data_IF_227043505225
#
_entry.id   IF_227043505225
#
_cell.length_a   1.000
_cell.length_b   1.000
_cell.length_c   1.000
_cell.angle_alpha   90.00
_cell.angle_beta   90.00
_cell.angle_gamma   90.00
#
_symmetry.space_group_name_H-M   'P 1'
#
loop_
_entity.id
_entity.type
_entity.pdbx_description
1 polymer ?
#
# COMPACT_ATOMS: atom_id res chain seq x y z
N UNK A 1 24.06 -28.38 -53.29
CA UNK A 1 23.93 -27.69 -51.77
C UNK A 1 24.66 -26.18 -52.03
N UNK A 2 23.43 -25.35 -51.34
CA UNK A 2 23.79 -24.57 -51.17
C UNK A 2 22.83 -24.33 -49.40
N UNK A 3 22.96 -24.54 -48.37
CA UNK A 3 22.46 -24.36 -47.25
C UNK A 3 22.46 -23.04 -47.08
N UNK A 4 20.87 -22.59 -46.80
CA UNK A 4 20.84 -21.44 -46.28
C UNK A 4 20.55 -21.14 -44.95
N UNK A 5 21.91 -20.77 -44.35
CA UNK A 5 22.14 -20.34 -42.82
C UNK A 5 20.97 -19.69 -42.29
N UNK A 6 20.31 -20.51 -41.79
CA UNK A 6 19.31 -19.72 -40.48
C UNK A 6 19.94 -18.89 -39.67
N UNK A 7 20.00 -17.54 -39.75
CA UNK A 7 20.38 -16.64 -39.10
C UNK A 7 19.71 -16.80 -37.43
N UNK A 8 20.31 -17.30 -36.69
CA UNK A 8 19.29 -17.25 -35.38
C UNK A 8 19.37 -15.42 -34.62
N UNK A 9 18.16 -15.26 -34.45
CA UNK A 9 17.47 -14.01 -34.27
C UNK A 9 17.42 -14.37 -33.04
N UNK A 10 18.16 -13.27 -32.64
CA UNK A 10 18.43 -12.70 -30.89
C UNK A 10 17.01 -12.54 -30.42
N UNK A 11 16.89 -12.75 -29.04
CA UNK A 11 15.47 -11.83 -27.87
C UNK A 11 15.87 -10.67 -28.41
N UNK A 12 16.76 -9.89 -28.30
CA UNK A 12 17.12 -8.44 -28.14
C UNK A 12 16.24 -7.83 -29.53
N UNK A 13 16.53 -8.64 -30.89
CA UNK A 13 16.33 -8.24 -32.52
C UNK A 13 14.39 -8.44 -32.19
N UNK A 14 13.98 -9.09 -31.52
CA UNK A 14 12.64 -9.52 -31.50
C UNK A 14 12.02 -8.64 -30.79
N UNK A 15 12.68 -8.54 -29.55
CA UNK A 15 11.97 -7.30 -28.80
C UNK A 15 12.36 -5.99 -29.23
N UNK A 16 13.25 -5.67 -29.99
CA UNK A 16 13.06 -4.41 -30.81
C UNK A 16 12.13 -4.24 -32.15
N UNK A 17 11.87 -5.50 -32.38
CA UNK A 17 10.84 -5.21 -33.83
C UNK A 17 9.42 -5.42 -33.23
N UNK A 18 9.08 -6.37 -31.74
CA UNK A 18 7.75 -5.90 -31.57
C UNK A 18 7.67 -4.53 -30.86
N UNK A 19 8.29 -3.91 -30.29
CA UNK A 19 8.76 -2.77 -29.58
C UNK A 19 8.46 -1.88 -31.00
N UNK A 20 8.46 -1.69 -32.20
CA UNK A 20 8.47 -0.46 -33.06
C UNK A 20 7.13 -1.05 -33.45
N UNK A 21 6.16 -2.63 -33.69
CA UNK A 21 5.26 -2.32 -34.33
C UNK A 21 4.03 -2.15 -33.46
N UNK A 22 4.63 -1.72 -32.21
CA UNK A 22 3.53 -1.11 -30.93
C UNK A 22 3.27 -0.41 -31.51
N UNK A 23 5.10 0.94 -31.24
CA UNK A 23 5.17 2.03 -31.53
C UNK A 23 4.58 2.67 -32.90
N UNK A 24 4.42 1.96 -34.06
CA UNK A 24 4.07 2.24 -35.27
C UNK A 24 2.18 1.98 -35.12
N UNK A 25 1.35 1.28 -34.22
CA UNK A 25 0.49 1.22 -33.73
C UNK A 25 -0.23 0.02 -34.55
N UNK A 26 0.81 -0.69 -35.16
CA UNK A 26 0.04 -1.96 -35.97
C UNK A 26 -0.20 -3.40 -34.77
N UNK A 27 0.64 -3.12 -33.50
CA UNK A 27 0.12 -3.79 -32.12
C UNK A 27 -0.52 -2.91 -31.42
N UNK A 28 -1.73 -3.36 -30.94
CA UNK A 28 -2.07 -2.57 -29.65
C UNK A 28 -1.56 -2.97 -28.28
N UNK A 29 -1.00 -4.22 -28.12
CA UNK A 29 -0.88 -4.58 -26.71
C UNK A 29 0.58 -5.02 -26.76
N UNK A 30 0.81 -4.33 -25.88
CA UNK A 30 2.82 -5.12 -25.84
C UNK A 30 2.99 -5.31 -24.24
N UNK A 31 3.45 -6.55 -23.79
CA UNK A 31 3.61 -7.50 -22.63
C UNK A 31 4.77 -6.86 -22.21
N UNK A 32 5.48 -6.18 -21.11
CA UNK A 32 7.17 -6.42 -20.87
C UNK A 32 7.04 -7.09 -19.71
N UNK A 33 8.54 -7.89 -18.89
CA UNK A 33 8.53 -8.48 -17.87
C UNK A 33 9.82 -7.74 -17.64
N UNK A 34 9.97 -7.69 -16.26
CA UNK A 34 11.32 -7.46 -15.44
C UNK A 34 12.62 -7.19 -16.71
N UNK A 35 13.22 -9.34 -16.83
CA UNK A 35 13.98 -9.23 -17.82
C UNK A 35 13.76 -8.80 -18.89
N UNK A 36 13.10 -8.69 -19.82
CA UNK A 36 12.46 -7.81 -20.86
C UNK A 36 12.31 -6.75 -21.29
N UNK A 37 12.27 -5.95 -20.89
CA UNK A 37 11.98 -4.44 -20.22
C UNK A 37 13.50 -3.42 -20.47
N UNK A 38 14.61 -3.97 -20.09
CA UNK A 38 15.98 -3.28 -19.82
C UNK A 38 15.42 -2.38 -21.35
N UNK A 39 15.82 -0.51 -20.74
CA UNK A 39 16.57 -0.15 -22.03
C UNK A 39 14.66 0.15 -23.12
N UNK A 40 13.43 -0.36 -22.77
CA UNK A 40 12.51 -0.30 -23.93
C UNK A 40 11.29 0.74 -23.22
N UNK A 41 11.08 1.41 -24.18
CA UNK A 41 10.37 2.79 -23.81
C UNK A 41 9.20 2.28 -24.80
N UNK A 42 7.79 2.46 -24.34
CA UNK A 42 6.50 2.69 -24.41
C UNK A 42 5.51 3.69 -24.47
N UNK A 43 6.35 4.52 -23.94
CA UNK A 43 5.23 5.67 -23.94
C UNK A 43 4.55 6.46 -25.33
N UNK A 44 3.76 7.22 -25.04
CA UNK A 44 2.81 7.66 -25.47
C UNK A 44 3.77 9.23 -26.48
N UNK A 45 5.19 8.74 -27.18
CA UNK A 45 5.64 9.24 -27.79
C UNK A 45 5.09 10.51 -28.62
N UNK A 46 5.25 11.73 -28.90
CA UNK A 46 4.56 12.99 -29.77
C UNK A 46 5.54 12.45 -30.92
N UNK A 47 6.46 11.91 -31.20
CA UNK A 47 7.25 11.63 -32.22
C UNK A 47 6.77 9.71 -33.08
N UNK A 48 6.53 9.40 -32.32
CA UNK A 48 5.89 8.36 -32.66
C UNK A 48 4.55 8.41 -33.43
N UNK A 49 4.16 7.48 -34.13
CA UNK A 49 3.02 7.31 -34.68
C UNK A 49 1.69 6.93 -33.75
N UNK A 50 2.30 5.90 -32.76
CA UNK A 50 1.17 5.92 -32.05
C UNK A 50 1.15 6.61 -30.48
N UNK A 51 0.16 7.75 -30.49
CA UNK A 51 0.14 8.26 -29.68
C UNK A 51 -1.12 8.34 -28.71
N UNK A 52 -1.84 6.98 -28.40
CA UNK A 52 -3.30 6.72 -27.82
C UNK A 52 -2.52 6.81 -26.49
N UNK A 53 -3.57 7.32 -25.43
CA UNK A 53 -3.41 7.10 -24.40
C UNK A 53 -2.94 5.68 -23.58
N UNK A 54 -1.70 5.30 -22.74
CA UNK A 54 -1.49 4.39 -22.44
C UNK A 54 -2.22 3.92 -21.17
N UNK A 55 -2.70 2.26 -21.09
CA UNK A 55 -3.43 1.76 -19.84
C UNK A 55 -1.97 0.76 -19.43
N UNK A 56 -1.35 1.33 -18.28
CA UNK A 56 -0.23 0.51 -18.47
C UNK A 56 -0.99 -0.65 -17.11
N UNK A 57 -1.37 -2.13 -17.19
CA UNK A 57 -1.59 -3.05 -16.56
C UNK A 57 -0.76 -4.06 -15.72
N UNK A 58 -0.75 -4.04 -14.40
CA UNK A 58 0.31 -4.16 -13.75
C UNK A 58 -0.25 -5.63 -13.06
N UNK A 59 0.30 -6.57 -13.43
CA UNK A 59 -0.14 -7.99 -13.00
C UNK A 59 0.35 -8.90 -12.20
N UNK A 60 1.69 -8.43 -11.42
CA UNK A 60 2.75 -8.16 -10.70
C UNK A 60 3.37 -7.25 -9.78
N UNK A 61 2.89 -6.78 -8.58
CA UNK A 61 3.39 -5.67 -8.13
C UNK A 61 4.96 -5.91 -7.65
N UNK A 62 6.13 -5.03 -8.08
CA UNK A 62 7.07 -5.72 -8.51
C UNK A 62 7.43 -5.54 -6.38
N UNK A 63 8.52 -6.22 -5.98
CA UNK A 63 8.94 -6.40 -4.35
C UNK A 63 9.37 -5.11 -4.07
N UNK A 64 10.05 -4.70 -5.10
CA UNK A 64 10.83 -2.92 -4.69
C UNK A 64 9.67 -1.61 -5.48
N UNK A 65 9.81 -1.02 -4.15
CA UNK A 65 8.78 0.38 -5.11
C UNK A 65 9.56 1.01 -6.27
N UNK A 66 11.65 1.30 -6.14
CA UNK A 66 12.21 1.40 -6.92
C UNK A 66 11.68 0.68 -8.00
N UNK A 67 12.41 -0.60 -8.38
CA UNK A 67 11.76 -0.89 -9.48
C UNK A 67 10.03 -1.03 -10.32
N UNK A 68 9.68 -0.85 -9.12
CA UNK A 68 8.07 -0.79 -9.73
C UNK A 68 7.88 1.15 -10.55
N UNK A 69 8.67 1.66 -9.96
CA UNK A 69 8.98 3.19 -10.58
C UNK A 69 9.90 2.99 -11.50
N UNK A 70 10.79 2.52 -12.09
CA UNK A 70 11.37 1.81 -13.57
C UNK A 70 10.45 1.06 -14.52
N UNK A 71 9.66 0.53 -13.87
CA UNK A 71 8.43 -0.82 -14.32
C UNK A 71 7.54 0.86 -15.21
N UNK A 72 7.08 1.53 -14.41
CA UNK A 72 6.30 2.43 -14.64
C UNK A 72 6.59 3.30 -15.74
N UNK A 73 8.12 3.76 -15.09
CA UNK A 73 8.85 4.93 -16.28
C UNK A 73 8.99 3.99 -17.87
N UNK A 74 8.69 3.04 -18.20
CA UNK A 74 8.19 2.44 -19.37
C UNK A 74 7.45 3.01 -20.12
N UNK A 75 6.44 3.43 -19.77
CA UNK A 75 4.98 4.17 -20.13
C UNK A 75 5.36 5.58 -19.87
N UNK A 76 5.91 5.97 -18.87
CA UNK A 76 5.61 7.23 -18.37
C UNK A 76 7.01 8.14 -18.43
N UNK A 77 7.18 8.79 -19.34
CA UNK A 77 8.19 9.61 -19.48
C UNK A 77 8.28 11.16 -20.11
N UNK A 78 8.90 12.01 -20.17
CA UNK A 78 9.39 13.14 -20.97
C UNK A 78 9.10 13.27 -22.41
N UNK A 79 8.53 14.27 -23.16
CA UNK A 79 7.63 14.62 -24.25
C UNK A 79 6.39 13.37 -24.66
N UNK A 80 5.52 12.86 -23.68
CA UNK A 80 4.87 11.84 -23.97
C UNK A 80 3.08 12.69 -24.39
N UNK A 81 2.74 12.60 -25.51
CA UNK A 81 1.29 13.17 -25.65
C UNK A 81 0.35 13.26 -24.61
N UNK A 82 0.45 12.43 -23.91
CA UNK A 82 -0.96 11.70 -22.85
C UNK A 82 0.09 11.05 -21.98
N UNK A 83 -0.50 11.52 -20.24
CA UNK A 83 -0.14 11.03 -19.50
C UNK A 83 -1.03 8.90 -19.16
N UNK A 84 -0.06 8.08 -18.60
CA UNK A 84 -0.86 6.56 -18.74
C UNK A 84 -1.68 6.59 -17.82
N UNK A 85 -2.47 5.98 -17.66
CA UNK A 85 -3.75 5.48 -16.79
C UNK A 85 -2.98 3.81 -16.40
N UNK A 86 -2.90 4.04 -14.97
CA UNK A 86 -2.33 2.49 -14.09
C UNK A 86 -3.48 1.93 -13.88
N UNK A 87 -3.68 0.70 -14.48
CA UNK A 87 -4.01 -0.48 -13.76
C UNK A 87 -3.51 -1.59 -13.02
N UNK A 88 -3.54 -1.49 -11.24
CA UNK A 88 -2.64 -2.56 -10.74
C UNK A 88 -3.76 -3.32 -10.18
N UNK A 89 -3.53 -5.02 -10.67
CA UNK A 89 -4.40 -5.27 -10.20
C UNK A 89 -3.54 -6.77 -9.13
N UNK A 90 -4.50 -6.83 -8.47
CA UNK A 90 -3.63 -7.78 -6.99
C UNK A 90 -5.09 -8.67 -6.50
N UNK A 91 -4.45 -9.78 -6.30
CA UNK A 91 -5.76 -10.41 -5.45
C UNK A 91 -6.02 -9.94 -4.22
N UNK A 92 -7.20 -10.38 -3.16
CA UNK A 92 -7.81 -9.91 -2.06
C UNK A 92 -6.46 -10.76 -1.46
N UNK A 93 -5.27 -11.41 -1.24
CA UNK A 93 -4.27 -11.96 -0.05
C UNK A 93 -3.85 -10.77 0.49
N UNK A 94 -3.91 -10.75 1.82
CA UNK A 94 -3.16 -9.97 2.72
C UNK A 94 -1.76 -9.44 2.05
N UNK A 95 -1.08 -10.91 1.83
CA UNK A 95 0.40 -10.74 1.69
C UNK A 95 0.40 -9.50 0.05
N UNK A 96 -0.55 -9.57 -0.65
CA UNK A 96 -0.37 -8.80 -2.10
C UNK A 96 -0.93 -7.20 -1.60
N UNK A 97 -1.97 -6.84 -0.74
CA UNK A 97 -2.22 -5.89 -0.22
C UNK A 97 -1.43 -4.83 0.25
N UNK A 98 0.08 -5.36 0.72
CA UNK A 98 1.25 -4.65 1.21
C UNK A 98 1.88 -4.28 0.21
N UNK A 99 1.66 -4.83 -0.82
CA UNK A 99 2.89 -4.79 -2.05
C UNK A 99 2.09 -3.37 -3.35
N UNK A 100 0.57 -3.26 -3.17
CA UNK A 100 -0.02 -2.58 -3.47
C UNK A 100 0.07 -1.27 -2.70
N UNK A 101 0.46 -1.40 -1.11
CA UNK A 101 0.21 -0.20 -0.39
C UNK A 101 1.94 0.63 -0.42
N UNK A 102 2.80 -0.29 -0.22
CA UNK A 102 4.15 0.53 -0.74
C UNK A 102 4.69 0.79 -1.72
N UNK A 103 4.12 0.56 -2.91
CA UNK A 103 3.94 0.99 -4.08
C UNK A 103 3.23 2.73 -4.37
N UNK A 104 2.20 2.03 -4.09
CA UNK A 104 1.10 3.88 -3.74
C UNK A 104 1.33 4.65 -2.78
N UNK A 105 2.57 4.20 -2.19
CA UNK A 105 2.96 5.79 -0.95
C UNK A 105 3.85 6.23 -2.00
N UNK A 106 4.80 5.60 -2.83
CA UNK A 106 5.93 5.83 -3.47
C UNK A 106 5.58 6.14 -4.70
N UNK A 107 4.56 6.01 -5.65
CA UNK A 107 3.66 6.75 -6.79
C UNK A 107 3.10 7.97 -6.20
N UNK A 108 2.40 7.80 -4.67
CA UNK A 108 2.01 9.37 -4.27
C UNK A 108 3.27 10.30 -4.43
N UNK A 109 4.44 10.19 -3.60
CA UNK A 109 5.31 10.73 -3.55
C UNK A 109 6.01 10.81 -5.18
N UNK A 110 5.98 10.26 -5.83
CA UNK A 110 6.23 10.89 -7.05
C UNK A 110 5.42 11.50 -7.77
N UNK A 111 3.99 11.65 -7.45
CA UNK A 111 3.00 12.71 -7.50
C UNK A 111 2.96 14.08 -6.97
N UNK A 112 3.48 14.16 -5.30
CA UNK A 112 3.89 14.57 -4.43
C UNK A 112 4.76 15.69 -5.19
N UNK A 113 5.92 15.00 -5.88
CA UNK A 113 7.57 15.44 -6.30
C UNK A 113 6.81 16.32 -7.81
N UNK A 114 6.04 16.08 -9.07
CA UNK A 114 5.61 16.34 -10.15
C UNK A 114 4.66 17.17 -10.19
N UNK A 115 3.67 17.28 -9.69
CA UNK A 115 2.64 18.22 -9.51
C UNK A 115 1.93 18.50 -8.37
N UNK A 116 1.54 19.49 -7.49
CA UNK A 116 0.79 19.34 -6.59
C UNK A 116 -0.52 19.35 -6.51
N UNK A 117 -1.50 18.14 -7.77
CA UNK A 117 -2.61 18.36 -7.80
C UNK A 117 -2.64 16.66 -7.26
N UNK A 118 -3.75 16.32 -6.29
CA UNK A 118 -3.87 15.00 -6.06
C UNK A 118 -4.88 14.34 -6.73
N UNK A 119 -4.94 14.93 -7.32
CA UNK A 119 -6.65 14.39 -8.14
C UNK A 119 -6.24 13.36 -8.70
N UNK A 120 -5.86 11.86 -8.20
CA UNK A 120 -5.93 10.75 -9.04
C UNK A 120 -6.25 9.82 -7.94
N UNK A 121 -7.40 9.49 -7.24
CA UNK A 121 -7.82 8.04 -6.74
C UNK A 121 -7.79 8.26 -5.27
N UNK A 122 -8.36 6.75 -4.53
CA UNK A 122 -8.43 7.04 -2.87
C UNK A 122 -7.23 7.11 -2.23
N UNK A 123 -6.70 8.12 -1.75
CA UNK A 123 -5.81 8.13 -0.46
C UNK A 123 -4.99 7.25 -0.40
N UNK A 124 -3.73 6.89 -1.13
CA UNK A 124 -3.60 5.93 -0.55
C UNK A 124 -2.90 6.13 0.87
N UNK A 125 -2.41 6.75 0.89
CA UNK A 125 -2.36 6.99 2.84
C UNK A 125 -3.29 6.32 3.53
N UNK A 126 -3.90 5.98 3.39
CA UNK A 126 -4.62 4.70 4.00
C UNK A 126 -4.20 3.25 4.20
N UNK A 127 -3.09 3.14 2.98
CA UNK A 127 -2.70 1.80 3.45
C UNK A 127 -1.33 2.20 3.89
N UNK A 128 -0.66 3.07 4.44
CA UNK A 128 0.47 3.04 4.91
C UNK A 128 1.09 2.73 6.01
N UNK A 129 1.18 0.77 6.43
CA UNK A 129 0.94 0.47 7.90
C UNK A 129 2.64 0.87 8.00
N UNK A 130 3.47 1.25 7.53
CA UNK A 130 4.77 1.72 8.14
C UNK A 130 4.44 3.01 9.34
N UNK A 131 3.43 3.82 9.36
CA UNK A 131 3.19 4.71 10.25
C UNK A 131 3.48 4.22 11.49
N UNK A 132 3.77 5.35 12.35
CA UNK A 132 3.80 5.13 13.93
C UNK A 132 2.42 4.60 14.49
N UNK A 133 1.11 4.76 13.85
CA UNK A 133 -0.26 4.21 13.83
C UNK A 133 -0.36 2.42 13.81
N UNK A 134 0.56 2.36 12.41
CA UNK A 134 1.11 0.64 12.13
C UNK A 134 1.84 0.09 13.11
N UNK A 135 2.84 0.91 13.53
CA UNK A 135 3.87 0.00 14.36
C UNK A 135 3.10 -0.10 15.49
N UNK A 136 2.78 0.78 15.96
CA UNK A 136 1.68 0.57 17.20
C UNK A 136 0.60 -0.71 17.25
N UNK A 137 -0.21 -0.71 16.25
CA UNK A 137 -1.15 -1.45 15.66
C UNK A 137 -0.29 -3.06 15.79
N UNK A 138 0.68 -3.52 15.04
CA UNK A 138 1.75 -4.63 15.39
C UNK A 138 2.06 -4.78 16.58
N UNK A 139 2.55 -4.01 17.24
CA UNK A 139 2.64 -4.03 18.80
C UNK A 139 1.55 -4.37 19.55
N UNK A 140 0.30 -4.30 19.07
CA UNK A 140 -1.32 -4.66 20.02
C UNK A 140 -1.31 -5.79 19.79
N UNK A 141 -1.41 -6.45 18.27
CA UNK A 141 -1.59 -7.30 17.72
C UNK A 141 -0.76 -8.43 18.34
N UNK A 142 0.64 -8.37 18.14
CA UNK A 142 1.93 -9.51 19.05
C UNK A 142 1.28 -9.70 20.50
N UNK A 143 1.09 -7.96 21.63
CA UNK A 143 0.58 -8.49 22.71
C UNK A 143 -0.50 -9.47 22.82
N UNK A 144 -1.74 -9.04 22.47
CA UNK A 144 -2.76 -9.66 21.98
C UNK A 144 -2.48 -11.31 21.79
N UNK A 145 -1.77 -11.68 21.12
CA UNK A 145 -1.57 -13.03 20.66
C UNK A 145 -0.83 -13.76 22.05
N UNK A 146 0.24 -12.77 22.27
CA UNK A 146 1.08 -13.87 22.97
C UNK A 146 0.57 -13.50 24.55
N UNK A 147 -1.01 -13.34 24.52
CA UNK A 147 -1.47 -12.96 25.56
C UNK A 147 -1.49 -12.06 27.28
N UNK A 148 -0.27 -11.29 26.49
CA UNK A 148 0.37 -10.19 27.28
C UNK A 148 -0.82 -9.23 28.23
N UNK A 149 -1.47 -8.90 27.07
CA UNK A 149 -2.18 -7.79 26.77
C UNK A 149 -3.91 -8.33 26.38
N UNK A 150 -4.79 -7.71 27.00
CA UNK A 150 -5.86 -8.27 25.80
C UNK A 150 -5.89 -7.54 24.67
N UNK A 151 -6.85 -8.35 23.63
CA UNK A 151 -7.08 -7.93 22.16
C UNK A 151 -8.13 -7.10 22.16
N UNK A 152 -7.41 -5.44 21.53
CA UNK A 152 -8.50 -4.01 21.31
C UNK A 152 -9.54 -4.46 20.49
N UNK A 153 -9.04 -5.81 19.99
CA UNK A 153 -10.91 -6.36 18.96
C UNK A 153 -10.84 -7.71 18.85
N UNK A 154 -11.95 -8.34 18.50
CA UNK A 154 -12.67 -9.29 18.13
C UNK A 154 -11.76 -9.95 17.39
N UNK A 155 -11.10 -11.08 17.06
CA UNK A 155 -10.26 -11.65 16.04
C UNK A 155 -11.38 -12.26 15.29
N UNK A 156 -10.92 -12.00 13.48
CA UNK A 156 -11.91 -12.59 12.78
C UNK A 156 -12.00 -13.72 12.29
N UNK A 157 -13.47 -14.01 12.21
CA UNK A 157 -14.25 -15.26 12.52
C UNK A 157 -14.36 -15.56 13.85
N UNK A 158 -14.07 -15.18 14.78
CA UNK A 158 -14.42 -15.45 16.18
C UNK A 158 -15.89 -14.30 16.37
N UNK A 159 -16.52 -14.43 17.64
CA UNK A 159 -17.62 -13.98 18.44
C UNK A 159 -17.29 -13.36 19.32
N UNK A 160 -17.55 -12.27 20.27
CA UNK A 160 -17.56 -12.10 21.44
C UNK A 160 -18.27 -12.72 22.53
N UNK A 161 -19.03 -13.74 22.10
CA UNK A 161 -20.28 -14.67 22.33
C UNK A 161 -19.72 -16.22 22.82
N UNK A 162 -18.46 -16.46 22.46
CA UNK A 162 -17.80 -17.49 21.95
C UNK A 162 -16.61 -17.28 22.30
N UNK A 163 -15.82 -17.68 23.98
CA UNK A 163 -14.50 -17.04 24.42
C UNK A 163 -13.85 -18.14 23.63
N UNK A 164 -14.48 -19.65 23.23
CA UNK A 164 -13.73 -20.96 23.15
C UNK A 164 -13.61 -20.56 21.55
N UNK A 165 -13.56 -19.64 20.63
CA UNK A 165 -13.63 -19.42 19.15
C UNK A 165 -11.69 -18.76 19.18
N UNK A 166 -12.25 -17.57 20.11
CA UNK A 166 -10.95 -16.39 20.28
C UNK A 166 -10.03 -17.53 21.14
N UNK A 167 -9.87 -19.04 21.43
CA UNK A 167 -8.58 -19.45 22.74
C UNK A 167 -8.34 -19.69 21.35
N UNK A 168 -9.03 -21.09 20.43
CA UNK A 168 -8.33 -21.31 19.38
C UNK A 168 -7.68 -20.75 18.24
N UNK A 169 -8.48 -19.18 17.95
CA UNK A 169 -7.49 -18.95 16.90
C UNK A 169 -6.06 -18.41 18.15
N UNK A 170 -5.92 -17.65 19.06
CA UNK A 170 -5.03 -17.33 19.99
C UNK A 170 -3.41 -18.48 19.78
N UNK A 171 -4.07 -19.90 20.05
CA UNK A 171 -3.26 -20.89 20.05
C UNK A 171 -2.87 -21.12 18.40
N UNK A 172 -3.89 -21.44 17.48
CA UNK A 172 -3.07 -21.16 16.23
C UNK A 172 -2.44 -20.05 15.31
N UNK A 173 -2.69 -19.15 16.25
CA UNK A 173 -1.75 -17.71 15.91
C UNK A 173 -0.69 -17.89 16.09
N UNK A 174 -0.34 -18.56 17.58
CA UNK A 174 0.92 -18.17 17.97
C UNK A 174 1.61 -19.78 17.64
N UNK A 175 1.38 -20.52 17.00
CA UNK A 175 1.88 -21.44 16.31
C UNK A 175 2.62 -21.21 14.71
N UNK A 176 1.31 -20.60 14.21
CA UNK A 176 1.82 -19.46 12.81
C UNK A 176 3.13 -18.92 12.77
N UNK A 177 3.23 -18.16 14.14
CA UNK A 177 3.94 -16.63 14.56
C UNK A 177 5.36 -17.71 14.64
N UNK A 178 5.83 -18.52 15.32
CA UNK A 178 6.60 -19.37 15.35
C UNK A 178 6.87 -20.35 14.08
N UNK A 179 6.18 -20.99 13.34
CA UNK A 179 6.30 -21.57 11.91
C UNK A 179 7.05 -19.92 11.22
N UNK A 180 6.55 -18.96 10.80
CA UNK A 180 6.99 -17.76 10.44
C UNK A 180 8.37 -17.48 10.83
N UNK A 181 8.87 -17.63 11.99
CA UNK A 181 10.17 -17.06 12.71
C UNK A 181 10.06 -15.83 13.43
N UNK A 182 9.08 -15.43 13.58
CA UNK A 182 8.27 -14.14 14.14
C UNK A 182 8.82 -14.39 15.81
N UNK A 183 7.77 -15.68 16.45
CA UNK A 183 7.87 -16.03 18.10
C UNK A 183 9.38 -16.94 17.59
N UNK A 184 10.54 -16.97 18.46
CA UNK A 184 11.84 -17.07 19.03
C UNK A 184 11.44 -18.26 20.24
N UNK A 185 12.58 -18.84 20.24
CA UNK A 185 12.23 -19.89 21.87
C UNK A 185 11.56 -20.15 22.06
N UNK A 186 10.51 -21.16 21.31
CA UNK A 186 9.19 -21.70 21.61
C UNK A 186 9.70 -22.71 22.52
N UNK A 187 8.87 -22.61 23.47
CA UNK A 187 8.95 -23.77 24.98
C UNK A 187 7.44 -24.35 24.41
N UNK A 188 7.33 -25.72 25.33
CA UNK A 188 5.84 -26.19 25.44
C UNK A 188 6.03 -26.40 27.01
N UNK A 189 4.93 -25.30 27.99
CA UNK A 189 4.97 -25.35 28.83
C UNK A 189 4.53 -26.51 29.59
N UNK A 190 5.14 -27.14 31.02
CA UNK A 190 4.94 -27.92 31.48
C UNK A 190 4.20 -27.71 33.13
N UNK A 191 3.24 -28.89 32.91
CA UNK A 191 2.68 -28.72 34.43
C UNK A 191 1.35 -28.40 34.12
N UNK A 192 0.72 -27.29 34.20
CA UNK A 192 -0.54 -26.22 34.64
C UNK A 192 -0.90 -25.77 33.89
N UNK A 193 0.32 -25.40 32.59
CA UNK A 193 0.41 -25.13 31.34
C UNK A 193 0.88 -25.75 29.90
N UNK A 194 0.60 -27.39 30.67
CA UNK A 194 1.17 -28.10 29.65
C UNK A 194 -0.04 -28.10 28.15
N UNK A 195 0.99 -28.07 27.06
CA UNK A 195 0.37 -27.67 25.99
C UNK A 195 0.66 -25.88 25.20
N UNK A 196 0.71 -25.54 26.26
CA UNK A 196 0.91 -23.43 25.65
C UNK A 196 1.78 -23.66 25.49
N UNK A 197 2.20 -23.46 24.29
CA UNK A 197 3.26 -22.25 23.39
C UNK A 197 3.82 -21.15 23.74
N UNK A 198 4.75 -21.17 24.39
CA UNK A 198 5.17 -20.16 25.13
C UNK A 198 6.26 -19.99 24.23
N UNK A 199 7.00 -18.62 24.20
CA UNK A 199 8.29 -18.38 22.94
C UNK A 199 7.83 -16.45 23.22
N UNK A 200 9.10 -15.55 22.77
CA UNK A 200 9.53 -14.48 22.74
C UNK A 200 9.56 -13.49 21.48
N UNK A 201 8.85 -12.86 21.15
CA UNK A 201 9.31 -11.54 19.93
C UNK A 201 10.35 -10.60 20.68
N UNK A 202 11.47 -10.53 19.90
CA UNK A 202 12.07 -9.56 19.89
C UNK A 202 11.97 -8.37 19.48
N UNK A 203 12.31 -7.20 20.74
CA UNK A 203 12.16 -5.93 20.47
C UNK A 203 12.42 -5.52 18.99
N UNK A 204 13.34 -5.36 18.57
CA UNK A 204 13.56 -5.23 17.28
C UNK A 204 12.23 -5.57 16.15
N UNK A 205 11.52 -6.95 16.43
CA UNK A 205 10.85 -7.68 15.58
C UNK A 205 9.72 -7.05 15.91
N UNK A 206 9.24 -6.52 17.58
CA UNK A 206 7.82 -5.76 17.65
C UNK A 206 7.22 -4.58 16.66
N UNK A 207 8.42 -4.00 16.18
CA UNK A 207 8.20 -2.63 15.61
C UNK A 207 7.88 -2.58 14.08
N UNK A 208 8.84 -3.82 13.91
CA UNK A 208 9.08 -3.77 12.19
C UNK A 208 7.82 -4.56 11.34
N UNK A 209 6.74 -3.26 11.04
CA UNK A 209 5.74 -4.34 9.97
C UNK A 209 6.50 -4.42 8.88
N UNK A 210 7.50 -4.03 8.34
CA UNK A 210 7.83 -4.40 7.00
C UNK A 210 8.41 -5.81 6.72
N UNK A 211 9.11 -6.40 8.48
CA UNK A 211 9.53 -7.81 8.94
C UNK A 211 8.34 -8.82 9.00
N UNK A 212 7.15 -8.36 9.76
CA UNK A 212 5.66 -8.74 9.82
C UNK A 212 5.31 -9.28 8.54
N UNK A 213 5.48 -8.45 7.63
CA UNK A 213 4.22 -8.14 6.67
C UNK A 213 5.25 -9.65 5.61
N UNK A 214 7.01 -9.58 5.45
CA UNK A 214 7.46 -10.22 4.67
C UNK A 214 7.43 -11.56 5.26
N UNK A 215 7.27 -12.05 6.75
CA UNK A 215 7.13 -12.87 7.35
C UNK A 215 5.78 -13.69 7.09
N UNK A 216 4.78 -12.95 7.29
CA UNK A 216 3.19 -13.58 6.63
C UNK A 216 3.30 -13.89 5.63
N UNK A 217 4.01 -13.85 4.07
CA UNK A 217 3.81 -14.16 2.74
C UNK A 217 4.42 -15.98 2.99
N UNK A 218 5.35 -16.44 4.06
CA UNK A 218 5.84 -17.77 4.56
C UNK A 218 4.07 -18.54 5.02
N UNK A 219 3.05 -17.87 5.20
CA UNK A 219 2.12 -18.74 5.86
C UNK A 219 1.39 -19.08 4.55
N UNK A 220 0.19 -19.83 5.07
CA UNK A 220 -0.90 -20.56 4.30
C UNK A 220 -2.01 -19.25 4.52
N UNK A 221 -2.77 -19.15 2.99
CA UNK A 221 -3.06 -17.88 2.60
C UNK A 221 -4.56 -17.78 3.64
N UNK A 222 -5.22 -18.83 4.32
CA UNK A 222 -6.29 -18.71 5.13
C UNK A 222 -5.51 -17.76 6.43
N UNK A 223 -3.75 -18.33 7.02
CA UNK A 223 -3.40 -17.75 8.20
C UNK A 223 -3.04 -16.06 7.63
N UNK A 224 -2.63 -16.04 6.34
CA UNK A 224 -2.07 -14.66 5.80
C UNK A 224 -3.43 -13.72 5.99
N UNK A 225 -4.46 -13.51 5.42
CA UNK A 225 -5.94 -13.32 5.45
C UNK A 225 -6.30 -13.40 6.96
N UNK A 226 -6.02 -13.37 7.89
CA UNK A 226 -6.72 -13.74 9.12
C UNK A 226 -5.52 -12.86 10.30
N UNK A 227 -4.05 -12.86 9.72
CA UNK A 227 -3.27 -12.09 10.50
C UNK A 227 -3.42 -10.61 9.92
N UNK A 228 -3.32 -10.68 8.75
CA UNK A 228 -3.77 -9.13 7.98
C UNK A 228 -5.30 -7.96 8.59
N UNK A 229 -6.21 -9.09 7.98
CA UNK A 229 -7.93 -8.80 8.78
C UNK A 229 -7.60 -8.26 10.43
N UNK A 230 -6.75 -9.06 11.15
CA UNK A 230 -7.03 -8.55 12.78
C UNK A 230 -6.25 -7.33 12.59
N UNK A 231 -4.88 -7.31 12.24
CA UNK A 231 -4.15 -5.88 11.63
C UNK A 231 -4.99 -4.74 11.35
N UNK A 232 -5.70 -4.80 10.34
CA UNK A 232 -6.35 -3.95 9.79
C UNK A 232 -7.33 -3.17 11.13
N UNK A 233 -7.81 -4.17 11.26
CA UNK A 233 -9.33 -4.21 12.37
C UNK A 233 -8.35 -3.07 13.68
N UNK A 234 -7.42 -3.55 13.98
CA UNK A 234 -6.75 -2.78 15.07
C UNK A 234 -5.48 -1.61 15.00
N UNK A 235 -5.15 -1.33 13.50
CA UNK A 235 -4.75 -0.45 12.86
C UNK A 235 -5.86 0.90 12.49
N UNK A 236 -7.06 0.50 12.19
CA UNK A 236 -8.62 1.18 12.14
C UNK A 236 -8.81 1.48 13.06
N UNK A 237 -9.30 1.02 14.03
CA UNK A 237 -9.20 1.71 15.73
C UNK A 237 -8.15 2.16 16.16
N UNK A 238 -7.05 2.08 15.58
CA UNK A 238 -6.53 3.46 16.24
C UNK A 238 -6.15 4.62 15.58
N UNK A 239 -6.84 5.07 14.13
CA UNK A 239 -7.03 5.71 13.46
C UNK A 239 -8.35 6.19 13.68
N UNK A 240 -9.06 5.96 13.78
CA UNK A 240 -10.07 6.57 14.57
C UNK A 240 -10.48 6.96 15.65
N UNK A 241 -9.56 6.31 17.08
CA UNK A 241 -9.49 7.32 18.16
C UNK A 241 -8.57 8.62 18.05
N UNK A 242 -7.13 8.18 17.64
CA UNK A 242 -6.43 9.33 16.83
C UNK A 242 -7.20 10.50 16.03
N UNK A 243 -8.18 10.15 15.22
CA UNK A 243 -9.49 11.31 14.82
C UNK A 243 -9.83 11.86 15.29
N UNK A 244 -11.02 10.86 16.52
CA UNK A 244 -11.42 11.62 17.47
C UNK A 244 -11.30 12.48 18.56
N UNK A 245 -9.71 12.20 18.79
CA UNK A 245 -8.42 12.58 19.92
C UNK A 245 -8.01 14.18 18.97
N UNK A 246 -8.43 14.28 17.43
CA UNK A 246 -8.08 15.29 17.01
C UNK A 246 -5.79 15.07 16.44
N UNK A 247 -5.59 14.28 16.91
CA UNK A 247 -4.34 13.83 16.69
C UNK A 247 -4.21 12.87 15.50
N UNK A 248 -4.64 12.70 14.68
CA UNK A 248 -4.67 12.08 13.21
C UNK A 248 -4.36 13.47 12.05
N UNK A 249 -3.09 13.44 11.73
CA UNK A 249 -2.63 14.28 10.82
C UNK A 249 -2.75 13.53 9.26
N UNK A 250 -3.58 13.40 8.61
CA UNK A 250 -3.87 13.07 7.54
C UNK A 250 -2.67 13.89 6.61
N UNK A 251 -1.57 14.77 7.04
CA UNK A 251 -1.36 15.75 6.14
C UNK A 251 -2.42 16.94 5.42
N UNK A 252 -1.82 17.50 4.00
CA UNK A 252 -2.59 18.83 3.46
C UNK A 252 -3.89 17.60 3.14
N UNK A 253 -5.34 18.16 3.30
CA UNK A 253 -6.45 17.89 3.52
C UNK A 253 -7.16 18.73 2.43
N UNK A 254 -7.34 17.87 0.95
CA UNK A 254 -8.03 18.83 0.30
C UNK A 254 -10.45 19.06 0.77
N UNK A 255 -10.83 20.06 1.26
CA UNK A 255 -12.17 20.51 1.53
C UNK A 255 -12.79 20.16 0.36
N UNK A 256 -13.18 19.22 0.23
CA UNK A 256 -14.85 19.36 -0.81
C UNK A 256 -16.16 19.63 0.07
N UNK A 257 -16.96 20.66 -0.91
CA UNK A 257 -17.89 21.60 -0.30
C UNK A 257 -18.98 21.75 -1.34
N UNK A 258 -19.70 21.94 -0.59
CA UNK A 258 -20.56 23.01 -1.88
C UNK A 258 -20.77 24.02 -1.88
N UNK A 259 -20.15 24.58 -0.64
CA UNK A 259 -20.11 26.04 -0.99
C UNK A 259 -18.67 26.66 0.17
N UNK A 260 -18.22 26.61 0.23
CA UNK A 260 -16.57 27.56 1.25
C UNK A 260 -16.32 28.98 1.04
N UNK A 261 -16.61 29.21 2.40
CA UNK A 261 -16.10 30.62 2.94
C UNK A 261 -15.53 31.11 3.62
N UNK A 262 -14.33 32.05 3.33
CA UNK A 262 -13.47 32.48 4.12
C UNK A 262 -13.82 33.73 5.80
N UNK A 263 -13.33 32.74 6.93
CA UNK A 263 -14.05 33.30 7.47
C UNK A 263 -12.75 34.21 7.97
N UNK A 264 -12.96 35.58 7.19
CA UNK A 264 -11.83 36.45 7.26
C UNK A 264 -11.17 36.58 6.80
N UNK A 265 -10.02 37.92 6.90
CA UNK A 265 -8.84 37.44 6.41
C UNK A 265 -7.26 36.89 7.09
N UNK A 266 -6.62 36.23 6.29
CA UNK A 266 -5.46 35.38 6.64
C UNK A 266 -4.91 36.06 7.80
N UNK A 267 -4.39 35.22 8.49
CA UNK A 267 -3.54 35.63 9.83
C UNK A 267 -1.64 35.35 9.76
N UNK A 268 -1.15 35.92 9.55
CA UNK A 268 0.20 35.31 9.75
C UNK A 268 0.48 34.49 11.67
N UNK A 269 1.00 33.63 11.24
CA UNK A 269 0.97 32.65 12.66
C UNK A 269 2.38 32.51 13.23
N UNK A 270 3.38 32.57 11.91
CA UNK A 270 5.16 32.67 12.10
C UNK A 270 5.67 32.80 11.27
N UNK A 271 6.68 33.40 11.00
CA UNK A 271 7.39 34.10 10.32
C UNK A 271 8.79 33.15 10.70
N UNK A 272 9.23 32.48 9.86
CA UNK A 272 10.74 31.95 10.33
C UNK A 272 12.13 32.84 10.34
N UNK A 273 12.60 33.05 10.96
CA UNK A 273 13.36 33.70 10.98
C UNK A 273 15.12 33.60 10.88
N UNK A 274 15.12 32.82 10.11
CA UNK A 274 16.60 32.59 8.93
C UNK A 274 16.07 32.44 7.69
N UNK A 275 15.10 32.76 7.20
CA UNK A 275 14.72 32.00 5.57
C UNK A 275 13.53 33.40 5.70
N UNK A 276 12.62 34.14 6.33
CA UNK A 276 11.94 34.90 6.03
C UNK A 276 10.48 34.63 5.64
N UNK A 277 10.40 32.94 5.75
CA UNK A 277 9.17 32.58 5.27
C UNK A 277 7.66 32.70 6.58
N UNK A 278 6.66 32.91 5.97
CA UNK A 278 5.20 33.28 6.60
C UNK A 278 4.70 32.39 6.69
N UNK A 279 4.19 31.79 7.75
CA UNK A 279 3.38 30.78 7.54
C UNK A 279 1.75 31.37 8.12
N UNK A 280 0.59 31.29 7.10
CA UNK A 280 -0.78 32.21 7.26
C UNK A 280 -1.80 31.31 7.81
N UNK A 281 -2.51 31.55 8.64
CA UNK A 281 -3.61 31.07 9.03
C UNK A 281 -4.79 31.47 8.12
N UNK A 282 -5.36 30.40 7.30
CA UNK A 282 -6.79 30.56 6.68
C UNK A 282 -8.42 29.73 7.61
N UNK A 283 -9.00 30.48 8.21
CA UNK A 283 -10.03 29.77 8.40
C UNK A 283 -11.32 29.89 7.60
N UNK A 284 -11.66 28.80 7.59
CA UNK A 284 -12.73 29.15 6.58
C UNK A 284 -13.98 28.47 6.99
N UNK A 285 -15.36 28.60 6.71
CA UNK A 285 -16.91 28.38 6.97
C UNK A 285 -16.95 26.67 5.32
N UNK A 286 -17.49 25.92 6.10
CA UNK A 286 -17.83 24.44 4.74
C UNK A 286 -19.09 24.27 5.58
N UNK A 287 -19.88 24.51 4.44
CA UNK A 287 -21.08 23.78 4.25
C UNK A 287 -21.47 22.35 2.55
N UNK A 288 -21.26 21.47 3.15
CA UNK A 288 -20.79 20.28 3.12
C UNK A 288 -22.42 19.64 2.70
N UNK A 289 -23.49 20.45 2.65
CA UNK A 289 -24.93 19.50 2.37
C UNK A 289 -25.09 18.45 3.07
N UNK A 290 -26.85 18.57 3.45
CA UNK A 290 -27.53 17.47 4.23
C UNK A 290 -28.19 16.40 2.84
N UNK A 291 -27.89 15.18 2.50
CA UNK A 291 -28.54 14.22 1.85
C UNK A 291 -30.02 14.38 2.50
N UNK A 292 -31.12 14.51 1.55
CA UNK A 292 -32.21 14.68 1.81
C UNK A 292 -33.03 13.60 2.87
N UNK A 293 -32.28 12.41 2.81
CA UNK A 293 -32.71 10.95 3.66
C UNK A 293 -32.28 11.53 5.10
N UNK A 294 -31.84 12.49 5.47
CA UNK A 294 -31.21 12.81 7.08
C UNK A 294 -32.34 13.75 7.49
N UNK A 295 -32.92 14.49 6.75
CA UNK A 295 -33.24 15.71 7.13
C UNK A 295 -34.74 15.31 7.40
N UNK A 296 -35.65 13.95 7.40
CA UNK A 296 -37.04 13.42 7.54
C UNK A 296 -36.57 13.02 9.03
N UNK A 297 -36.93 13.51 9.95
CA UNK A 297 -37.56 13.00 11.17
C UNK A 297 -38.02 14.56 11.55
#
# INVERSE_FOLDING_TARGET
MAAINGKEVTMEMVNMHEKQLFMDGKKLIGIISEAGSAGVSLHADRRAINQRRRVHITLELPWSADRAIQQFGRSHRSNQASAPEYRLIFTNLGGERRFASIVAKRLESLGALTQGDRRAGPSLSAYNYDSNFGKKALTMMYRGIMEQDPLPVVPPGCSSEKPASIQDFLVKAKAALVSAGIVRDATLGSGKDAGKLSGRIVDSDMHDVGRFLNRLLGLPPVFQNRFFELFISIFDLIINNARSEGQFDSGIVDIKANIIKPQGPPKTVHVDHMTGASTMLFTFTVDRGITWEVTII
#
